data_IF_765554773547
#
_entry.id   IF_765554773547
#
_cell.length_a   1.000
_cell.length_b   1.000
_cell.length_c   1.000
_cell.angle_alpha   90.00
_cell.angle_beta   90.00
_cell.angle_gamma   90.00
#
_symmetry.space_group_name_H-M   'P 1'
#
loop_
_entity.id
_entity.type
_entity.pdbx_description
1 polymer ?
#
# COMPACT_ATOMS: atom_id res chain seq x y z
N UNK A 1 7.60 11.27 -25.63
CA UNK A 1 8.57 11.26 -24.50
C UNK A 1 8.68 12.72 -23.76
N UNK A 2 9.23 13.58 -24.78
CA UNK A 2 10.45 14.61 -25.04
C UNK A 2 9.67 15.83 -24.22
N UNK A 3 8.30 16.03 -23.93
CA UNK A 3 7.01 16.81 -24.55
C UNK A 3 6.59 16.82 -22.78
N UNK A 4 6.86 15.74 -21.74
CA UNK A 4 6.62 15.41 -21.07
C UNK A 4 8.13 15.28 -19.68
N UNK A 5 9.23 15.67 -20.37
CA UNK A 5 10.74 16.08 -19.72
C UNK A 5 11.15 17.36 -19.23
N UNK A 6 10.89 17.62 -18.08
CA UNK A 6 12.02 19.00 -17.66
C UNK A 6 12.98 18.30 -16.89
N UNK A 7 13.82 18.73 -17.12
CA UNK A 7 15.03 18.71 -16.68
C UNK A 7 16.00 20.27 -15.27
N UNK A 8 16.02 19.77 -14.32
CA UNK A 8 16.53 20.79 -13.55
C UNK A 8 17.87 20.66 -13.23
N UNK A 9 19.15 21.75 -13.85
CA UNK A 9 20.03 21.72 -13.01
C UNK A 9 20.58 22.10 -12.12
N UNK A 10 20.88 21.43 -11.03
CA UNK A 10 21.60 21.81 -9.47
C UNK A 10 23.25 22.11 -9.42
N UNK A 11 23.03 23.22 -8.38
CA UNK A 11 24.30 23.84 -8.36
C UNK A 11 24.86 24.60 -9.43
N UNK A 12 23.49 25.80 -9.72
CA UNK A 12 24.19 27.16 -10.68
C UNK A 12 24.31 28.21 -9.59
N UNK A 13 24.62 28.34 -8.61
CA UNK A 13 24.67 29.42 -7.65
C UNK A 13 25.82 30.34 -7.88
N UNK A 14 25.54 31.26 -8.37
CA UNK A 14 26.36 32.83 -8.62
C UNK A 14 26.98 32.67 -10.43
N UNK A 15 25.87 32.38 -11.14
CA UNK A 15 26.31 32.21 -12.31
C UNK A 15 27.27 31.20 -12.60
N UNK A 16 28.32 30.92 -11.94
CA UNK A 16 29.41 29.61 -12.72
C UNK A 16 29.36 28.52 -13.08
N UNK A 17 28.38 27.68 -12.83
CA UNK A 17 27.88 26.86 -13.66
C UNK A 17 26.81 26.87 -14.76
N UNK A 18 26.16 28.05 -15.10
CA UNK A 18 24.97 27.92 -16.25
C UNK A 18 25.26 27.69 -17.59
N UNK A 19 26.66 27.76 -17.98
CA UNK A 19 27.22 27.10 -19.37
C UNK A 19 27.48 25.88 -19.22
N UNK A 20 27.34 25.38 -18.21
CA UNK A 20 27.49 23.39 -18.25
C UNK A 20 25.89 23.39 -18.08
N UNK A 21 25.15 24.03 -18.12
CA UNK A 21 23.47 23.24 -18.20
C UNK A 21 23.21 23.39 -19.74
N UNK A 22 23.79 24.22 -20.62
CA UNK A 22 23.93 24.38 -22.37
C UNK A 22 24.42 22.80 -22.92
N UNK A 23 25.02 22.03 -22.39
CA UNK A 23 25.48 20.63 -22.64
C UNK A 23 24.31 20.05 -22.57
N UNK A 24 23.14 19.90 -21.78
CA UNK A 24 22.15 18.89 -21.80
C UNK A 24 20.83 19.47 -22.71
N UNK A 25 21.69 20.53 -23.45
CA UNK A 25 20.56 20.92 -24.69
C UNK A 25 20.39 19.87 -25.95
N UNK A 26 21.85 19.61 -25.89
CA UNK A 26 22.21 18.58 -26.66
C UNK A 26 21.72 17.32 -26.59
N UNK A 27 21.05 17.23 -25.72
CA UNK A 27 20.40 15.68 -25.23
C UNK A 27 18.85 16.51 -26.29
N UNK A 28 18.56 16.78 -26.83
CA UNK A 28 17.21 17.74 -27.16
C UNK A 28 15.91 18.07 -26.11
N UNK A 29 16.88 18.45 -25.11
CA UNK A 29 15.62 19.01 -24.10
C UNK A 29 15.14 20.51 -24.34
N UNK A 30 13.70 20.17 -24.39
CA UNK A 30 13.28 21.52 -24.48
C UNK A 30 13.33 22.64 -23.48
N UNK A 31 13.58 22.37 -22.55
CA UNK A 31 13.46 23.16 -21.21
C UNK A 31 14.30 23.44 -20.63
N UNK A 32 15.63 23.72 -19.68
CA UNK A 32 16.28 23.36 -18.48
C UNK A 32 16.38 24.65 -17.42
N UNK A 33 15.97 24.07 -16.15
CA UNK A 33 15.56 24.77 -15.04
C UNK A 33 16.98 24.96 -14.18
N UNK A 34 17.52 25.77 -14.47
CA UNK A 34 18.21 26.61 -13.38
C UNK A 34 18.35 26.62 -11.86
N UNK A 35 18.75 25.58 -10.72
CA UNK A 35 18.83 25.55 -9.51
C UNK A 35 19.71 25.94 -8.53
N UNK A 36 19.73 26.08 -7.14
CA UNK A 36 20.48 25.83 -6.27
C UNK A 36 19.59 25.92 -4.98
N UNK A 37 19.47 24.28 -5.20
CA UNK A 37 18.55 23.51 -3.70
C UNK A 37 19.57 24.11 -2.72
N UNK A 38 20.32 24.33 -2.15
CA UNK A 38 21.21 25.08 -1.40
C UNK A 38 20.97 26.28 -0.46
N UNK A 39 20.53 27.02 -1.84
CA UNK A 39 20.44 28.18 -1.55
C UNK A 39 18.69 28.88 -1.96
N UNK A 40 17.70 27.82 -2.55
CA UNK A 40 16.93 27.96 -2.85
C UNK A 40 16.62 29.13 -4.41
N UNK A 41 17.69 28.82 -4.85
CA UNK A 41 17.58 29.46 -5.91
C UNK A 41 17.09 28.81 -7.15
N UNK A 42 16.38 29.44 -7.96
CA UNK A 42 15.78 28.69 -9.37
C UNK A 42 14.26 28.03 -8.66
N UNK A 43 14.02 27.70 -7.36
CA UNK A 43 12.90 26.63 -6.74
C UNK A 43 11.43 27.21 -7.26
N UNK A 44 11.08 28.59 -7.07
CA UNK A 44 9.99 29.03 -7.10
C UNK A 44 9.39 29.05 -8.80
N UNK A 45 10.49 29.15 -9.45
CA UNK A 45 10.31 29.30 -11.18
C UNK A 45 10.50 27.92 -11.74
N UNK A 46 10.82 26.75 -11.01
CA UNK A 46 10.78 25.43 -10.98
C UNK A 46 9.51 24.80 -11.43
N UNK A 47 8.91 25.50 -9.80
CA UNK A 47 7.66 24.88 -8.72
C UNK A 47 6.70 25.44 -10.30
N UNK A 48 6.82 26.99 -10.47
CA UNK A 48 5.52 27.46 -11.19
C UNK A 48 5.55 26.40 -13.06
N UNK A 49 6.48 25.87 -13.68
CA UNK A 49 6.91 25.66 -14.54
C UNK A 49 6.49 24.20 -14.04
N UNK A 50 6.79 23.37 -13.24
CA UNK A 50 6.22 21.84 -12.62
C UNK A 50 4.37 22.28 -13.29
N UNK A 51 4.17 23.49 -12.32
CA UNK A 51 2.21 23.36 -12.07
C UNK A 51 1.67 23.94 -13.37
N UNK A 52 2.16 24.67 -14.53
CA UNK A 52 2.11 24.81 -15.79
C UNK A 52 2.05 23.88 -16.66
N UNK A 53 3.06 22.46 -16.16
CA UNK A 53 3.22 21.59 -17.23
C UNK A 53 1.81 20.25 -17.04
N UNK A 54 1.14 20.29 -15.53
CA UNK A 54 0.44 19.59 -14.85
C UNK A 54 -1.23 19.97 -15.77
N UNK A 55 -1.68 18.62 -16.12
CA UNK A 55 -3.10 18.80 -16.83
C UNK A 55 -3.65 18.48 -15.57
N UNK A 56 -4.59 19.82 -15.46
CA UNK A 56 -5.43 19.77 -14.38
C UNK A 56 -7.15 19.24 -15.19
N UNK A 57 -6.95 19.42 -16.10
CA UNK A 57 -8.43 19.05 -16.72
C UNK A 57 -8.85 17.58 -16.46
N UNK A 58 -7.90 16.64 -16.09
CA UNK A 58 -7.84 15.39 -15.65
C UNK A 58 -8.27 14.96 -14.05
N UNK A 59 -7.96 16.18 -13.09
CA UNK A 59 -8.20 16.56 -11.88
C UNK A 59 -9.74 16.58 -11.86
N UNK A 60 -10.45 15.37 -11.41
CA UNK A 60 -11.82 14.98 -10.74
C UNK A 60 -11.38 15.43 -9.29
N UNK A 61 -12.08 16.50 -8.92
CA UNK A 61 -12.32 16.72 -7.55
C UNK A 61 -12.92 15.78 -7.04
N UNK A 62 -13.16 14.33 -6.69
CA UNK A 62 -13.13 13.29 -6.25
C UNK A 62 -12.54 14.25 -4.62
N UNK A 63 -13.11 13.92 -4.03
CA UNK A 63 -12.73 13.83 -2.71
C UNK A 63 -12.19 12.73 -2.27
N UNK A 64 -11.16 12.71 -1.17
CA UNK A 64 -10.45 11.31 -1.20
C UNK A 64 -11.60 10.96 -0.04
N UNK A 65 -12.42 10.67 0.35
CA UNK A 65 -13.57 9.86 0.43
C UNK A 65 -14.07 9.38 -0.06
N UNK A 66 -14.32 9.28 -2.08
CA UNK A 66 -14.97 8.94 -2.88
C UNK A 66 -14.58 7.91 -3.55
N UNK A 67 -13.25 7.70 -3.09
CA UNK A 67 -12.00 6.49 -3.75
C UNK A 67 -12.11 5.01 -2.81
N UNK A 68 -12.48 4.14 -3.31
CA UNK A 68 -12.33 2.69 -2.34
C UNK A 68 -11.01 2.87 -1.83
N UNK A 69 -10.86 2.59 -0.39
CA UNK A 69 -9.93 1.88 0.39
C UNK A 69 -9.37 0.70 -0.27
N UNK A 70 -7.80 0.65 -0.83
CA UNK A 70 -7.56 -0.49 -1.31
C UNK A 70 -6.18 -1.61 -0.08
N UNK A 71 -6.89 -2.34 -0.26
CA UNK A 71 -6.09 -3.12 0.83
C UNK A 71 -5.14 -4.40 -0.23
N UNK A 72 -3.95 -4.67 0.12
CA UNK A 72 -3.84 -5.65 -0.55
C UNK A 72 -3.01 -6.98 0.84
N UNK A 73 -3.64 -8.45 0.32
CA UNK A 73 -3.84 -9.50 1.46
C UNK A 73 -2.06 -9.99 0.57
N UNK A 74 -0.81 -10.11 1.67
CA UNK A 74 0.40 -10.71 1.17
C UNK A 74 0.59 -11.38 2.34
N UNK A 75 1.28 -12.42 2.32
CA UNK A 75 2.08 -13.50 2.85
C UNK A 75 2.46 -14.61 2.16
N UNK A 76 3.20 -15.60 2.95
CA UNK A 76 3.38 -16.98 2.30
C UNK A 76 2.49 -17.49 1.74
N UNK A 77 2.64 -18.79 0.97
CA UNK A 77 1.41 -19.33 0.20
C UNK A 77 0.70 -20.74 1.66
N UNK A 78 -0.46 -20.46 1.56
CA UNK A 78 -1.48 -21.35 2.12
C UNK A 78 -1.82 -20.76 3.40
N UNK A 79 -1.20 -19.64 3.83
CA UNK A 79 -1.34 -19.11 5.43
C UNK A 79 -2.68 -18.53 5.18
N UNK A 80 -3.31 -18.58 4.59
CA UNK A 80 -4.89 -18.50 4.43
C UNK A 80 -5.28 -17.06 3.66
N UNK A 81 -4.57 -16.62 2.54
CA UNK A 81 -5.23 -15.23 2.01
C UNK A 81 -6.58 -15.27 1.31
N UNK A 82 -6.55 -16.70 0.26
CA UNK A 82 -7.32 -16.59 0.15
C UNK A 82 -9.17 -17.27 1.15
N UNK A 83 -8.97 -17.35 1.89
CA UNK A 83 -10.16 -17.67 3.05
C UNK A 83 -10.11 -16.31 3.43
N UNK A 84 -8.83 -15.54 3.91
CA UNK A 84 -9.27 -14.25 4.55
C UNK A 84 -10.29 -13.42 3.58
N UNK A 85 -9.90 -13.28 2.12
CA UNK A 85 -10.61 -12.52 1.17
C UNK A 85 -12.10 -12.79 0.96
N UNK A 86 -12.25 -14.22 0.94
CA UNK A 86 -13.49 -14.81 0.65
C UNK A 86 -14.21 -14.57 2.47
N UNK A 87 -13.74 -14.52 3.56
CA UNK A 87 -14.58 -13.94 4.46
C UNK A 87 -14.61 -12.83 4.38
N UNK A 88 -13.89 -11.43 3.78
CA UNK A 88 -14.33 -10.36 3.66
C UNK A 88 -15.36 -9.89 3.08
N UNK A 89 -15.39 -10.30 1.77
CA UNK A 89 -16.33 -9.87 0.84
C UNK A 89 -17.85 -10.99 0.76
N UNK A 90 -17.79 -11.49 1.53
CA UNK A 90 -19.26 -12.72 1.57
C UNK A 90 -19.45 -12.69 3.22
N UNK A 91 -18.92 -12.25 4.40
CA UNK A 91 -19.40 -11.43 5.71
C UNK A 91 -21.03 -11.00 5.25
N UNK A 92 -21.80 -11.22 6.31
CA UNK A 92 -23.23 -10.27 6.32
C UNK A 92 -22.94 -9.23 6.64
N UNK A 93 -21.71 -8.63 7.63
CA UNK A 93 -21.21 -7.02 7.39
C UNK A 93 -21.07 -6.67 5.95
N UNK A 94 -20.96 -7.10 4.68
CA UNK A 94 -20.71 -6.54 3.61
C UNK A 94 -22.18 -6.60 3.11
N UNK A 95 -22.54 -4.84 3.48
CA UNK A 95 -24.23 -4.45 2.65
C UNK A 95 -23.10 -4.82 1.21
N UNK A 96 -23.81 -5.48 0.23
CA UNK A 96 -23.59 -5.40 -1.02
C UNK A 96 -24.24 -4.67 -1.55
N UNK A 97 -23.55 -2.93 -1.39
CA UNK A 97 -24.41 -1.99 -1.89
C UNK A 97 -25.80 -2.44 -3.25
N UNK A 98 -26.71 -3.02 -3.49
CA UNK A 98 -27.24 -2.74 -4.94
C UNK A 98 -27.72 -1.71 -5.08
N UNK A 99 -26.96 -0.79 -5.60
CA UNK A 99 -27.10 0.48 -5.90
C UNK A 99 -27.18 0.36 -7.83
N UNK A 100 -28.69 -0.32 -7.70
CA UNK A 100 -29.57 -0.05 -8.71
C UNK A 100 -29.64 0.86 -8.99
N UNK A 101 -28.81 1.61 -10.38
CA UNK A 101 -28.40 2.96 -10.77
C UNK A 101 -27.16 3.17 -11.98
N UNK A 102 -26.15 2.90 -11.69
CA UNK A 102 -24.43 2.93 -12.25
C UNK A 102 -24.00 1.58 -12.95
N UNK A 103 -24.43 1.38 -14.02
CA UNK A 103 -23.30 0.81 -14.89
C UNK A 103 -21.77 0.94 -14.37
N UNK A 104 -21.18 0.74 -13.20
CA UNK A 104 -19.65 0.17 -13.40
C UNK A 104 -19.94 -1.39 -12.90
N UNK A 105 -19.29 -1.79 -13.37
CA UNK A 105 -18.27 -3.18 -13.26
C UNK A 105 -18.04 -3.84 -11.93
N UNK A 106 -19.05 -4.20 -11.11
CA UNK A 106 -18.74 -4.74 -9.92
C UNK A 106 -17.13 -5.56 -9.85
N UNK A 107 -16.18 -4.64 -9.10
CA UNK A 107 -14.76 -5.00 -9.36
C UNK A 107 -14.56 -6.24 -8.22
N UNK A 108 -14.18 -6.86 -8.79
CA UNK A 108 -13.88 -8.28 -8.10
C UNK A 108 -12.88 -7.80 -6.90
N UNK A 109 -13.88 -8.40 -5.96
CA UNK A 109 -12.89 -8.30 -4.27
C UNK A 109 -13.77 -6.95 -3.74
N UNK A 110 -14.40 -6.15 -4.21
CA UNK A 110 -15.46 -5.27 -3.85
C UNK A 110 -16.12 -5.65 -2.80
N UNK A 111 -16.03 -4.59 -1.68
CA UNK A 111 -17.21 -4.40 -0.45
C UNK A 111 -17.32 -3.69 0.04
N UNK A 112 -18.04 -3.00 1.14
CA UNK A 112 -18.22 -2.14 1.79
C UNK A 112 -18.41 -2.34 3.31
N UNK A 113 -17.79 -1.34 3.98
CA UNK A 113 -17.55 -1.63 5.78
C UNK A 113 -18.13 -0.51 6.30
N UNK A 114 -18.58 -0.38 7.32
CA UNK A 114 -19.14 1.05 7.61
C UNK A 114 -19.10 2.68 6.99
N UNK A 115 -19.76 2.08 6.29
CA UNK A 115 -19.89 3.23 4.90
C UNK A 115 -19.36 3.41 4.21
N UNK A 116 -17.62 2.73 3.92
CA UNK A 116 -16.55 3.13 3.25
C UNK A 116 -16.50 2.23 2.18
N UNK A 117 -16.18 2.12 1.40
CA UNK A 117 -15.91 1.07 -0.43
C UNK A 117 -14.47 0.73 0.20
N UNK A 118 -14.29 -0.90 -0.10
CA UNK A 118 -13.38 -1.05 0.07
C UNK A 118 -13.08 -2.26 -0.98
N UNK A 119 -11.74 -2.12 -1.50
CA UNK A 119 -11.04 -2.98 -2.51
C UNK A 119 -9.55 -3.89 -2.13
N UNK A 120 -10.23 -5.19 -2.58
CA UNK A 120 -9.12 -6.04 -2.29
C UNK A 120 -8.39 -6.37 -3.52
N UNK A 121 -6.91 -6.22 -3.43
CA UNK A 121 -6.26 -5.99 -4.63
C UNK A 121 -5.44 -7.38 -4.90
N UNK A 122 -5.42 -7.53 -6.11
CA UNK A 122 -5.00 -9.45 -6.78
C UNK A 122 -5.76 -9.94 -6.67
N UNK A 123 -6.73 -10.45 -6.23
CA UNK A 123 -7.96 -10.90 -6.05
C UNK A 123 -7.47 -12.38 -7.07
N UNK A 124 -7.71 -11.96 -8.00
CA UNK A 124 -7.33 -13.27 -9.17
C UNK A 124 -6.21 -14.04 -8.97
N UNK A 125 -5.05 -13.31 -8.48
CA UNK A 125 -3.91 -14.62 -8.15
C UNK A 125 -4.39 -14.95 -6.65
N UNK A 126 -4.86 -14.92 -6.30
CA UNK A 126 -5.25 -15.57 -4.70
C UNK A 126 -6.17 -16.76 -5.07
N UNK A 127 -7.07 -16.37 -6.62
CA UNK A 127 -7.65 -17.46 -6.86
C UNK A 127 -7.30 -18.35 -7.85
N UNK A 128 -6.57 -18.29 -8.41
CA UNK A 128 -5.62 -19.46 -9.12
C UNK A 128 -4.40 -20.45 -8.81
N UNK A 129 -3.80 -20.04 -7.84
CA UNK A 129 -3.14 -21.04 -6.87
C UNK A 129 -3.76 -22.44 -7.13
N UNK A 130 -4.83 -22.84 -7.71
CA UNK A 130 -4.90 -24.75 -7.99
C UNK A 130 -4.38 -25.55 -8.69
N UNK A 131 -2.95 -24.68 -9.89
CA UNK A 131 -2.44 -25.56 -10.85
C UNK A 131 -1.42 -25.10 -10.92
N UNK A 132 -0.63 -24.48 -10.45
CA UNK A 132 0.97 -24.21 -10.87
C UNK A 132 2.19 -24.61 -10.02
N UNK A 133 2.50 -25.78 -10.04
CA UNK A 133 4.18 -26.71 -9.19
C UNK A 133 5.04 -25.77 -10.25
N UNK A 134 6.48 -25.19 -9.46
CA UNK A 134 7.23 -24.58 -10.21
C UNK A 134 7.46 -23.12 -10.41
N UNK A 135 8.55 -22.38 -9.98
CA UNK A 135 8.83 -20.75 -10.08
C UNK A 135 7.95 -19.83 -9.13
N UNK A 136 7.57 -20.68 -7.74
CA UNK A 136 6.53 -19.81 -7.39
C UNK A 136 7.21 -18.50 -6.41
N UNK A 137 8.50 -18.69 -6.06
CA UNK A 137 9.08 -17.82 -5.52
C UNK A 137 9.14 -15.99 -6.28
N UNK A 138 9.77 -15.98 -7.63
CA UNK A 138 10.27 -15.02 -8.15
C UNK A 138 9.00 -14.20 -8.70
N UNK A 139 8.31 -14.61 -9.11
CA UNK A 139 6.38 -14.45 -9.58
C UNK A 139 5.81 -14.25 -8.08
N UNK A 140 5.95 -14.15 -6.80
CA UNK A 140 5.13 -13.66 -6.21
C UNK A 140 5.70 -12.49 -5.67
N UNK A 141 6.79 -12.03 -5.64
CA UNK A 141 7.52 -11.06 -5.06
C UNK A 141 7.12 -9.88 -5.89
N UNK A 142 7.61 -9.80 -6.90
CA UNK A 142 7.17 -8.93 -8.15
C UNK A 142 5.74 -8.44 -8.40
N UNK A 143 4.93 -9.54 -7.77
CA UNK A 143 3.42 -9.57 -8.05
C UNK A 143 3.30 -8.69 -6.67
N UNK A 144 3.73 -8.75 -5.63
CA UNK A 144 3.97 -8.06 -4.43
C UNK A 144 4.17 -6.54 -4.10
N UNK A 145 5.54 -6.79 -4.88
CA UNK A 145 5.85 -4.92 -5.38
C UNK A 145 5.03 -4.32 -6.15
N UNK A 146 3.81 -4.93 -7.16
CA UNK A 146 3.06 -4.19 -7.77
C UNK A 146 1.94 -3.82 -7.27
N UNK A 147 1.59 -5.11 -6.21
CA UNK A 147 0.32 -4.80 -5.42
C UNK A 147 0.29 -3.94 -4.33
N UNK A 148 1.54 -4.00 -3.68
CA UNK A 148 2.20 -2.86 -2.85
C UNK A 148 2.25 -1.05 -3.52
N UNK A 149 2.56 -1.01 -4.32
CA UNK A 149 2.45 0.35 -5.61
C UNK A 149 1.11 0.74 -5.37
N UNK A 150 0.37 -0.24 -5.57
CA UNK A 150 -1.37 0.36 -5.79
C UNK A 150 -2.32 0.43 -4.79
N UNK A 151 -1.69 0.35 -3.31
CA UNK A 151 -2.60 -0.49 -1.90
C UNK A 151 -2.52 1.04 -1.43
N UNK A 152 -3.09 1.07 -0.53
CA UNK A 152 -2.94 1.93 0.62
C UNK A 152 -2.63 1.23 2.17
N UNK A 153 -3.43 0.11 2.22
CA UNK A 153 -2.90 -0.65 3.38
C UNK A 153 -2.32 -2.13 2.88
N UNK A 154 -1.52 -2.72 3.79
CA UNK A 154 -0.66 -4.12 3.19
C UNK A 154 -1.10 -5.02 4.82
N UNK A 155 -2.25 -5.68 4.37
CA UNK A 155 -2.12 -7.20 5.64
C UNK A 155 -0.99 -8.41 5.04
N UNK A 156 -0.03 -7.92 6.18
CA UNK A 156 1.02 -9.06 6.35
C UNK A 156 0.42 -9.90 6.86
N UNK A 157 -0.20 -11.28 6.33
CA UNK A 157 -0.70 -12.49 6.66
C UNK A 157 0.64 -13.74 7.68
N UNK A 158 0.45 -13.88 8.44
CA UNK A 158 1.47 -14.62 9.12
C UNK A 158 0.49 -16.11 9.57
N UNK A 159 1.06 -17.25 9.40
CA UNK A 159 0.62 -18.63 9.81
C UNK A 159 1.27 -18.99 11.42
N UNK A 160 0.06 -18.78 12.20
CA UNK A 160 0.41 -18.59 13.84
C UNK A 160 1.18 -19.48 14.21
N UNK A 161 1.26 -20.63 13.36
CA UNK A 161 2.00 -22.03 13.58
C UNK A 161 3.38 -22.35 13.58
N UNK A 162 3.18 -21.54 11.74
CA UNK A 162 4.85 -21.82 11.32
C UNK A 162 5.55 -20.51 11.43
N UNK A 163 4.75 -19.31 12.12
CA UNK A 163 5.66 -18.42 12.48
C UNK A 163 6.03 -17.67 11.15
N UNK A 164 7.31 -16.47 10.79
CA UNK A 164 7.66 -15.54 9.99
C UNK A 164 8.79 -16.56 9.28
N UNK A 165 8.03 -15.79 7.87
CA UNK A 165 9.69 -16.25 7.18
C UNK A 165 10.26 -15.15 6.49
N UNK A 166 11.77 -15.12 5.93
CA UNK A 166 12.00 -14.64 5.35
C UNK A 166 11.56 -13.65 4.59
N UNK A 167 10.72 -14.05 3.82
CA UNK A 167 9.70 -13.53 2.55
C UNK A 167 8.80 -12.55 3.16
N UNK A 168 8.64 -12.32 4.28
CA UNK A 168 7.05 -11.93 4.87
C UNK A 168 7.90 -10.62 5.62
N UNK A 169 9.52 -10.57 6.11
CA UNK A 169 10.52 -9.81 6.16
C UNK A 169 10.40 -8.66 5.23
N UNK A 170 10.72 -9.32 3.99
CA UNK A 170 11.26 -8.80 2.51
C UNK A 170 9.83 -8.14 2.44
N UNK A 171 9.03 -8.39 2.09
CA UNK A 171 7.34 -7.95 1.71
C UNK A 171 7.31 -6.98 2.67
N UNK A 172 7.51 -6.70 4.22
CA UNK A 172 7.13 -5.78 4.86
C UNK A 172 8.02 -4.45 5.12
N UNK A 173 9.33 -4.59 4.99
CA UNK A 173 10.13 -3.91 4.60
C UNK A 173 10.00 -3.26 3.18
N UNK A 174 9.36 -3.98 2.14
CA UNK A 174 9.15 -3.17 1.03
C UNK A 174 7.87 -2.11 1.19
N UNK A 175 6.84 -2.64 2.07
CA UNK A 175 5.20 -1.89 2.17
C UNK A 175 5.69 -0.71 3.15
N UNK A 176 6.71 -0.73 4.08
CA UNK A 176 7.46 0.28 4.73
C UNK A 176 7.79 1.29 4.11
N UNK A 177 8.81 0.59 3.31
CA UNK A 177 9.64 2.42 2.17
C UNK A 177 8.35 2.68 1.69
N UNK A 178 7.79 2.45 0.67
CA UNK A 178 6.18 3.00 0.43
C UNK A 178 5.69 3.56 0.82
N UNK A 179 5.61 3.59 2.24
CA UNK A 179 4.69 4.76 3.15
C UNK A 179 3.06 4.09 3.42
N UNK A 180 3.39 2.72 3.14
CA UNK A 180 1.84 1.77 3.09
C UNK A 180 1.58 2.02 4.60
N UNK A 181 -0.10 1.65 5.19
CA UNK A 181 -0.26 1.35 6.22
C UNK A 181 0.12 -0.25 6.58
N UNK A 182 0.13 -0.77 7.62
CA UNK A 182 0.81 -2.44 7.74
C UNK A 182 0.11 -2.63 8.75
N UNK A 183 -0.80 -3.82 8.77
CA UNK A 183 -1.03 -4.75 9.99
C UNK A 183 -0.72 -6.09 10.19
N UNK A 184 -0.12 -6.67 10.13
CA UNK A 184 0.41 -8.01 11.02
C UNK A 184 -1.08 -8.51 11.24
N UNK A 185 -1.39 -9.80 10.62
CA UNK A 185 -2.39 -10.80 10.79
C UNK A 185 -1.35 -12.08 11.36
N UNK A 186 -1.88 -12.53 12.28
CA UNK A 186 -1.61 -14.13 12.59
C UNK A 186 -2.42 -14.59 12.83
N UNK A 187 -2.66 -15.16 11.56
CA UNK A 187 -3.98 -16.16 11.25
C UNK A 187 -3.95 -17.85 11.77
N UNK A 188 -5.21 -18.35 11.30
CA UNK A 188 -4.65 -19.89 12.03
C UNK A 188 -4.44 -19.58 13.44
N UNK A 189 -4.74 -18.76 14.39
CA UNK A 189 -4.67 -18.71 16.47
C UNK A 189 -5.56 -19.66 16.64
N UNK A 190 -6.54 -20.51 16.46
CA UNK A 190 -7.46 -21.31 16.64
C UNK A 190 -6.72 -22.91 16.50
N UNK A 191 -5.32 -23.06 16.15
CA UNK A 191 -5.18 -24.03 16.13
C UNK A 191 -3.57 -24.24 16.77
N UNK A 192 -3.94 -23.27 17.33
CA UNK A 192 -2.90 -23.33 18.51
C UNK A 192 -2.96 -23.94 20.13
N UNK A 193 -2.21 -24.86 20.67
CA UNK A 193 -2.54 -25.18 22.07
C UNK A 193 -3.10 -24.29 22.83
N UNK A 194 -1.66 -23.56 23.04
CA UNK A 194 -1.98 -21.85 24.04
C UNK A 194 -2.66 -20.86 23.23
N UNK A 195 -3.44 -20.52 23.71
CA UNK A 195 -4.43 -19.28 23.16
C UNK A 195 -4.65 -18.43 24.22
N UNK A 196 -3.87 -18.53 25.46
CA UNK A 196 -3.74 -17.46 26.42
C UNK A 196 -3.61 -16.15 26.03
N UNK A 197 -3.97 -14.95 26.98
CA UNK A 197 -3.53 -13.39 26.98
C UNK A 197 -1.98 -13.21 26.95
N UNK A 198 -1.42 -14.49 27.68
CA UNK A 198 -0.24 -14.39 28.05
C UNK A 198 0.79 -15.14 26.10
N UNK A 199 0.48 -16.18 25.91
CA UNK A 199 1.15 -16.31 24.29
C UNK A 199 0.74 -15.43 23.04
N UNK A 200 -0.40 -14.67 23.18
CA UNK A 200 -0.61 -13.41 22.79
C UNK A 200 0.50 -12.43 22.19
N UNK A 201 0.81 -11.92 23.67
CA UNK A 201 1.74 -10.55 24.38
C UNK A 201 3.21 -11.47 23.76
N UNK A 202 3.52 -12.34 24.19
CA UNK A 202 4.67 -12.76 23.75
C UNK A 202 4.87 -13.09 22.33
N UNK A 203 4.18 -13.34 21.28
CA UNK A 203 4.23 -13.70 20.10
C UNK A 203 3.99 -11.80 19.18
N UNK A 204 3.71 -11.37 20.05
CA UNK A 204 3.43 -9.86 19.52
C UNK A 204 4.21 -9.26 19.83
N UNK A 205 4.98 -9.43 20.88
CA UNK A 205 6.50 -8.77 20.94
C UNK A 205 7.71 -9.29 20.66
N UNK A 206 7.33 -10.61 20.31
CA UNK A 206 8.46 -11.31 19.45
C UNK A 206 8.41 -10.61 18.01
N UNK A 207 7.38 -10.38 17.35
CA UNK A 207 7.06 -9.71 16.03
C UNK A 207 7.72 -8.41 15.91
N UNK A 208 7.44 -7.82 17.15
CA UNK A 208 7.66 -6.34 17.03
C UNK A 208 9.24 -5.99 17.27
N UNK A 209 9.73 -6.94 18.11
CA UNK A 209 11.23 -7.19 18.15
C UNK A 209 12.34 -7.66 16.44
N UNK A 210 11.27 -8.44 15.92
CA UNK A 210 11.76 -8.73 14.77
C UNK A 210 11.40 -7.54 13.71
N UNK A 211 10.43 -6.84 13.76
CA UNK A 211 10.45 -5.26 13.08
C UNK A 211 10.36 -3.97 13.92
N UNK A 212 11.74 -3.90 13.84
CA UNK A 212 12.13 -2.72 15.10
C UNK A 212 11.88 -1.27 14.64
N UNK A 213 11.54 -1.32 13.12
CA UNK A 213 11.16 0.08 12.40
C UNK A 213 9.57 0.23 12.38
N UNK A 214 8.81 -0.92 13.01
CA UNK A 214 7.63 -0.98 12.91
C UNK A 214 6.62 -1.56 13.92
N UNK A 215 7.21 -1.27 15.43
CA UNK A 215 7.06 -1.87 16.22
C UNK A 215 5.22 -1.03 16.90
N UNK A 216 5.11 -0.08 15.80
CA UNK A 216 3.75 1.21 16.17
C UNK A 216 2.25 0.05 14.95
N UNK A 217 3.53 -0.43 14.17
CA UNK A 217 2.06 -1.67 13.46
C UNK A 217 1.11 -2.71 14.63
N UNK A 218 0.13 -2.66 14.33
CA UNK A 218 -0.87 -3.16 14.85
C UNK A 218 -0.94 -5.03 14.29
N UNK A 219 -0.89 -5.84 15.50
CA UNK A 219 -0.58 -6.85 15.49
C UNK A 219 -1.91 -7.37 15.78
N UNK A 220 -2.62 -8.29 14.75
CA UNK A 220 -4.40 -8.87 15.11
C UNK A 220 -3.88 -10.40 15.16
N UNK A 221 -4.65 -10.90 16.18
CA UNK A 221 -4.93 -12.72 16.22
C UNK A 221 -5.72 -12.88 15.71
N UNK A 222 -6.22 -13.69 14.69
CA UNK A 222 -7.62 -14.29 14.31
C UNK A 222 -7.52 -15.51 13.54
N UNK A 223 -8.90 -16.02 13.53
CA UNK A 223 -9.13 -17.23 12.15
C UNK A 223 -9.96 -17.19 11.06
N UNK A 224 -9.06 -17.07 10.15
CA UNK A 224 -10.15 -16.72 9.00
C UNK A 224 -11.28 -17.35 8.47
N UNK A 225 -10.88 -18.87 8.84
CA UNK A 225 -11.85 -19.66 8.58
C UNK A 225 -12.99 -19.82 9.61
N UNK A 226 -12.88 -19.81 10.54
CA UNK A 226 -13.78 -19.17 12.09
C UNK A 226 -14.68 -17.65 11.62
N UNK A 227 -14.02 -17.11 10.64
CA UNK A 227 -14.47 -15.43 10.79
C UNK A 227 -14.26 -14.56 12.26
N UNK A 228 -13.25 -15.28 13.29
CA UNK A 228 -12.60 -14.77 14.54
C UNK A 228 -12.06 -13.12 13.95
N UNK A 229 -12.42 -12.53 14.52
CA UNK A 229 -11.21 -10.73 14.68
C UNK A 229 -11.37 -9.96 13.25
N UNK A 230 -12.18 -10.55 12.71
CA UNK A 230 -12.58 -10.03 10.91
C UNK A 230 -12.67 -8.26 11.36
N UNK A 231 -13.87 -8.35 12.29
CA UNK A 231 -14.54 -7.14 12.44
C UNK A 231 -13.50 -5.87 13.04
N UNK A 232 -12.68 -7.14 14.54
CA UNK A 232 -11.42 -5.82 14.88
C UNK A 232 -10.09 -5.55 13.69
N UNK A 233 -10.30 -6.73 12.77
CA UNK A 233 -9.13 -5.79 10.91
C UNK A 233 -9.99 -4.94 10.81
N UNK A 234 -11.06 -5.13 10.49
CA UNK A 234 -10.99 -3.49 9.76
C UNK A 234 -11.38 -2.57 10.32
N UNK A 235 -11.80 -2.48 11.77
CA UNK A 235 -11.99 -1.32 12.19
C UNK A 235 -10.28 -0.93 12.57
N UNK A 236 -9.46 -1.33 12.46
CA UNK A 236 -8.50 -0.85 12.86
C UNK A 236 -7.84 -0.67 11.39
N UNK A 237 -8.24 -1.30 10.01
CA UNK A 237 -7.80 -0.99 8.55
C UNK A 237 -8.17 0.35 8.58
N UNK A 238 -9.51 0.68 8.76
CA UNK A 238 -10.19 2.21 8.74
C UNK A 238 -9.56 3.69 9.77
N UNK A 239 -9.45 3.15 11.03
CA UNK A 239 -8.36 3.92 12.07
C UNK A 239 -7.18 4.17 11.13
N UNK A 240 -6.20 2.98 10.96
CA UNK A 240 -4.88 3.05 9.66
C UNK A 240 -5.08 4.40 8.27
N UNK A 241 -6.06 3.91 7.82
CA UNK A 241 -6.70 4.79 6.60
C UNK A 241 -6.48 5.88 6.93
N UNK A 242 -7.30 6.44 7.92
CA UNK A 242 -7.50 7.68 8.81
C UNK A 242 -6.57 8.71 9.21
N UNK A 243 -5.47 7.57 9.38
CA UNK A 243 -4.39 8.30 10.15
C UNK A 243 -3.14 8.74 8.75
N UNK A 244 -3.33 7.80 7.84
CA UNK A 244 -2.69 8.43 6.61
C UNK A 244 -3.15 9.35 5.63
N UNK A 245 -4.90 9.48 5.37
CA UNK A 245 -4.87 10.36 4.78
C UNK A 245 -5.42 11.31 5.72
N UNK A 246 -4.80 11.93 6.99
CA UNK A 246 -4.85 13.08 7.45
C UNK A 246 -4.04 14.28 7.09
N UNK A 247 -4.41 15.35 6.86
CA UNK A 247 -3.59 16.67 6.27
C UNK A 247 -3.40 17.11 7.93
N UNK A 248 -2.30 17.46 7.40
CA UNK A 248 -2.14 18.26 9.33
C UNK A 248 -1.74 20.14 8.16
N UNK A 249 -2.05 20.82 8.91
CA UNK A 249 -2.11 21.92 8.50
C UNK A 249 -0.93 22.68 9.35
N UNK A 250 0.16 22.70 8.40
CA UNK A 250 1.31 23.57 8.28
C UNK A 250 1.38 24.98 8.43
N UNK A 251 1.14 25.18 9.74
CA UNK A 251 1.16 27.00 10.47
C UNK A 251 2.58 27.23 9.37
#
# INVERSE_FOLDING_TARGET
YSEKLMVAVNKTEGGKNEHLAYNYMKFGFKEISLISASHGDGLAALQEKMVDGLDFSRVTEGSDEERPIRIAILGKPNVGKSTLSNALTHTEASIVSDYAGTTRDVVEGSFRYNGRDIQILDTAGIRRKKKVTENVEYYSVNRAIKTLDECDIAFIMIDAKEGLAEQDKKITSLAFERGRGVIFILNKWDLLEDQSNKAIRETKDWIQTMFGQMNWAPIITMSAKNHDGLKNLMNTALEIYSQLTRKVDTA
#
